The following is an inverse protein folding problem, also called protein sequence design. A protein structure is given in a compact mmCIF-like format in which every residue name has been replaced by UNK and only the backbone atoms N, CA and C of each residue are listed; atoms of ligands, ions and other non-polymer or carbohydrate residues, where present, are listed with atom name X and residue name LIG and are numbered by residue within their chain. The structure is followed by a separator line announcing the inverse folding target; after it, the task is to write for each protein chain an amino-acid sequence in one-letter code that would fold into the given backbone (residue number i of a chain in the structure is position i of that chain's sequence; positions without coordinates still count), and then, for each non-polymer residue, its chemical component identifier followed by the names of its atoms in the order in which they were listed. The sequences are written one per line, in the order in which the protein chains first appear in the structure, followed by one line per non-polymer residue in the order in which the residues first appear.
data_IF_794011878335
#
_entry.id   IF_794011878335
#
_cell.length_a   1.000
_cell.length_b   1.000
_cell.length_c   1.000
_cell.angle_alpha   90.00
_cell.angle_beta   90.00
_cell.angle_gamma   90.00
#
_symmetry.space_group_name_H-M   'P 1'
#
loop_
_entity.id
_entity.type
_entity.pdbx_description
1 polymer ?
#
# COMPACT_ATOMS: atom_id res chain seq x y z
N UNK A 1 42.27 13.34 39.87
CA UNK A 1 41.49 14.74 38.93
C UNK A 1 41.14 13.93 37.15
N UNK A 2 39.76 13.26 37.18
CA UNK A 2 39.64 12.74 36.43
C UNK A 2 38.36 13.71 35.83
N UNK A 3 38.69 14.42 34.55
CA UNK A 3 37.28 14.85 33.97
C UNK A 3 36.95 14.16 33.03
N UNK A 4 35.23 13.91 33.36
CA UNK A 4 34.17 12.96 32.32
C UNK A 4 33.92 14.08 30.98
N UNK A 5 34.09 14.06 30.19
CA UNK A 5 33.67 15.02 29.13
C UNK A 5 32.38 13.79 28.80
N UNK A 6 30.57 14.58 28.89
CA UNK A 6 29.76 14.15 28.67
C UNK A 6 29.55 14.49 27.15
N UNK A 7 29.30 13.41 26.14
CA UNK A 7 28.85 13.55 24.67
C UNK A 7 27.62 13.71 24.57
N UNK A 8 26.85 14.72 23.87
CA UNK A 8 25.00 14.80 24.03
C UNK A 8 25.48 14.44 23.48
N UNK A 9 25.09 13.18 22.78
CA UNK A 9 24.51 12.73 20.84
C UNK A 9 23.02 13.49 20.78
N UNK A 10 22.86 14.36 20.32
CA UNK A 10 22.02 14.83 19.50
C UNK A 10 20.95 14.13 18.52
N UNK A 11 20.56 13.44 18.60
CA UNK A 11 19.91 12.54 17.73
C UNK A 11 18.25 13.82 16.81
N UNK A 12 18.96 14.13 15.57
CA UNK A 12 18.15 14.37 14.93
C UNK A 12 16.85 13.98 14.27
N UNK A 13 16.17 13.58 14.68
CA UNK A 13 14.69 13.34 14.26
C UNK A 13 14.36 14.21 13.41
N UNK A 14 14.65 12.98 11.88
CA UNK A 14 14.37 13.74 10.78
C UNK A 14 12.48 13.31 10.74
N UNK A 15 12.10 14.56 10.84
CA UNK A 15 10.40 14.77 10.71
C UNK A 15 10.47 14.69 9.23
N UNK A 16 9.17 14.01 8.86
CA UNK A 16 8.78 13.14 7.22
C UNK A 16 8.47 14.79 7.09
N UNK A 17 8.59 15.59 5.67
CA UNK A 17 8.29 16.68 5.30
C UNK A 17 6.39 16.79 5.40
N UNK A 18 5.97 17.38 6.14
CA UNK A 18 4.51 18.27 6.57
C UNK A 18 4.07 17.71 4.76
N UNK A 19 4.42 18.91 3.77
CA UNK A 19 3.97 18.60 2.88
C UNK A 19 3.29 17.78 1.47
N UNK A 20 3.99 16.25 1.95
CA UNK A 20 4.19 15.16 0.87
C UNK A 20 2.43 14.60 1.49
N UNK A 21 1.82 14.97 2.63
CA UNK A 21 0.18 14.02 3.20
C UNK A 21 -0.50 15.18 2.98
N UNK A 22 -0.60 16.04 2.42
CA UNK A 22 -1.94 17.03 2.26
C UNK A 22 -2.30 16.96 0.52
N UNK A 23 -1.24 16.53 -0.35
CA UNK A 23 -1.23 15.73 -1.51
C UNK A 23 -1.87 14.70 -1.67
N UNK A 24 -1.10 13.81 -1.18
CA UNK A 24 -2.00 12.26 -1.10
C UNK A 24 -3.54 12.25 -0.48
N UNK A 25 -3.65 12.68 0.78
CA UNK A 25 -4.97 13.00 1.35
C UNK A 25 -6.00 13.73 0.00
N UNK A 26 -5.37 14.78 -0.43
CA UNK A 26 -6.48 15.43 -1.71
C UNK A 26 -6.73 14.79 -2.48
N UNK A 27 -5.92 13.77 -3.42
CA UNK A 27 -5.93 13.09 -4.61
C UNK A 27 -6.79 11.73 -4.00
N UNK A 28 -6.68 11.03 -3.05
CA UNK A 28 -7.27 10.00 -2.36
C UNK A 28 -8.72 10.23 -2.29
N UNK A 29 -9.49 11.28 -1.83
CA UNK A 29 -10.36 11.88 -2.16
C UNK A 29 -11.16 12.16 -3.42
N UNK A 30 -10.43 13.05 -4.35
CA UNK A 30 -10.76 13.40 -5.46
C UNK A 30 -11.21 12.15 -5.97
N UNK A 31 -10.15 11.25 -6.59
CA UNK A 31 -10.10 10.15 -7.35
C UNK A 31 -11.11 9.01 -7.00
N UNK A 32 -11.43 8.85 -5.26
CA UNK A 32 -12.74 8.36 -4.72
C UNK A 32 -14.39 8.80 -5.15
N UNK A 33 -14.09 10.29 -5.26
CA UNK A 33 -15.24 11.06 -5.77
C UNK A 33 -15.87 10.38 -6.95
N UNK A 34 -14.61 10.43 -7.76
CA UNK A 34 -14.64 10.40 -9.56
C UNK A 34 -15.04 8.93 -9.72
N UNK A 35 -14.18 7.49 -8.74
CA UNK A 35 -14.93 6.46 -8.53
C UNK A 35 -16.32 6.20 -8.48
N UNK A 36 -16.57 7.32 -7.30
CA UNK A 36 -18.08 7.28 -6.78
C UNK A 36 -19.26 7.13 -8.15
N UNK A 37 -18.41 8.67 -8.99
CA UNK A 37 -19.45 8.84 -10.09
C UNK A 37 -19.88 7.93 -11.41
N UNK A 38 -18.33 7.76 -11.67
CA UNK A 38 -18.08 6.91 -12.98
C UNK A 38 -18.02 5.11 -12.74
N UNK A 39 -17.68 4.63 -11.46
CA UNK A 39 -17.67 3.02 -11.06
C UNK A 39 -16.18 2.89 -12.11
N UNK A 40 -15.40 3.55 -12.45
CA UNK A 40 -14.39 3.20 -13.43
C UNK A 40 -13.30 4.45 -13.00
N UNK A 41 -11.58 3.65 -13.09
CA UNK A 41 -11.02 4.57 -12.62
C UNK A 41 -9.19 4.08 -14.04
N UNK A 42 -8.90 4.64 -14.63
CA UNK A 42 -7.55 4.04 -15.72
C UNK A 42 -6.21 3.69 -14.31
N UNK A 43 -5.81 2.85 -15.24
CA UNK A 43 -4.54 2.00 -13.98
C UNK A 43 -3.55 3.26 -13.27
N UNK A 44 -3.24 4.46 -14.02
CA UNK A 44 -2.52 5.25 -13.59
C UNK A 44 -3.27 5.86 -12.18
N UNK A 45 -4.28 6.31 -12.62
CA UNK A 45 -5.42 6.04 -10.93
C UNK A 45 -5.44 5.23 -10.02
N UNK A 46 -5.41 4.34 -10.52
CA UNK A 46 -5.48 3.14 -9.39
C UNK A 46 -4.06 2.99 -8.62
N UNK A 47 -3.03 3.43 -9.36
CA UNK A 47 -1.93 3.17 -8.92
C UNK A 47 -1.48 4.67 -7.93
N UNK A 48 -2.12 5.93 -8.50
CA UNK A 48 -1.84 6.74 -7.58
C UNK A 48 -2.71 6.71 -5.99
N UNK A 49 -3.94 6.08 -5.89
CA UNK A 49 -4.32 5.36 -4.99
C UNK A 49 -4.04 4.39 -4.36
N UNK A 50 -2.82 3.50 -4.03
CA UNK A 50 -2.16 2.59 -3.17
C UNK A 50 -0.97 3.46 -3.00
N UNK A 51 -0.94 3.37 -1.74
CA UNK A 51 0.23 4.02 -0.74
C UNK A 51 1.52 3.56 -1.11
N UNK A 52 2.50 4.06 -1.12
CA UNK A 52 3.76 3.95 -1.19
C UNK A 52 4.89 4.21 -0.16
N UNK A 53 3.90 5.02 0.99
CA UNK A 53 4.72 5.21 2.42
C UNK A 53 4.39 4.78 3.61
N UNK A 54 3.97 4.97 5.00
CA UNK A 54 3.72 4.78 5.56
C UNK A 54 2.95 5.86 5.85
N UNK A 55 3.21 7.56 5.44
CA UNK A 55 2.18 8.22 5.90
C UNK A 55 0.89 8.23 5.33
N UNK A 56 1.05 7.73 3.78
CA UNK A 56 0.02 7.64 2.63
C UNK A 56 -0.95 6.32 3.44
N UNK A 57 -0.03 5.47 3.98
CA UNK A 57 -1.15 4.17 4.51
C UNK A 57 -1.61 4.83 5.38
N UNK A 58 -1.10 5.24 6.57
CA UNK A 58 -2.06 6.01 8.07
C UNK A 58 -3.47 6.30 7.13
N UNK A 59 -2.92 7.46 6.35
CA UNK A 59 -3.98 7.95 5.46
C UNK A 59 -5.47 7.53 4.81
N UNK A 60 -4.79 6.71 4.02
CA UNK A 60 -5.52 5.55 3.24
C UNK A 60 -6.28 4.34 4.52
N UNK A 61 -5.74 3.97 5.24
CA UNK A 61 -6.39 3.17 6.41
C UNK A 61 -7.10 3.80 6.93
N UNK A 62 -7.15 5.00 7.65
CA UNK A 62 -8.17 6.28 8.12
C UNK A 62 -9.68 5.91 7.51
N UNK A 63 -9.55 5.63 6.17
CA UNK A 63 -10.96 5.22 5.32
C UNK A 63 -11.51 4.21 6.56
N UNK A 64 -10.95 2.97 6.89
CA UNK A 64 -11.67 2.19 7.69
C UNK A 64 -12.35 2.57 9.44
N UNK A 65 -12.21 3.76 9.38
CA UNK A 65 -12.14 4.47 11.04
C UNK A 65 -13.88 4.34 11.40
N UNK A 66 -14.38 3.88 12.24
CA UNK A 66 -15.96 3.90 12.64
C UNK A 66 -16.24 5.37 12.66
N UNK A 67 -15.01 6.45 12.93
CA UNK A 67 -15.49 7.77 12.93
C UNK A 67 -15.57 8.30 11.20
N UNK A 68 -15.16 7.83 10.54
CA UNK A 68 -15.47 8.30 8.79
C UNK A 68 -16.78 8.07 8.65
N UNK A 69 -17.02 8.88 7.84
CA UNK A 69 -18.68 9.27 7.39
C UNK A 69 -18.81 7.94 6.42
N UNK A 70 -19.73 7.52 6.76
CA UNK A 70 -20.53 6.30 5.98
C UNK A 70 -19.96 5.93 4.36
N UNK A 71 -20.78 6.69 3.87
CA UNK A 71 -20.24 7.14 2.38
C UNK A 71 -18.97 6.42 2.19
N UNK A 72 -17.73 6.82 2.62
CA UNK A 72 -16.27 7.16 2.23
C UNK A 72 -16.17 5.04 2.87
N UNK A 73 -16.42 4.85 3.29
CA UNK A 73 -16.40 3.11 4.34
C UNK A 73 -16.70 2.90 3.30
N UNK A 74 -17.91 2.47 2.00
CA UNK A 74 -18.35 2.28 1.26
C UNK A 74 -17.69 2.22 -0.18
N UNK A 75 -17.02 3.42 -0.38
CA UNK A 75 -16.62 4.07 -1.58
C UNK A 75 -15.38 3.37 -1.27
N UNK A 76 -14.60 3.57 -0.59
CA UNK A 76 -13.33 2.67 -0.11
C UNK A 76 -13.10 1.11 -0.36
N UNK A 77 -14.60 0.52 0.16
CA UNK A 77 -14.72 -1.16 0.08
C UNK A 77 -14.45 -1.44 -0.89
N UNK A 78 -15.66 -0.79 -2.03
CA UNK A 78 -15.64 -1.06 -3.37
C UNK A 78 -14.22 -0.62 -4.22
N UNK A 79 -13.78 0.52 -4.45
CA UNK A 79 -12.62 0.30 -4.65
C UNK A 79 -11.55 -0.54 -4.46
N UNK A 80 -11.15 -1.28 -3.21
CA UNK A 80 -10.78 -2.24 -2.86
C UNK A 80 -10.65 -3.53 -3.39
N UNK A 81 -11.77 -4.10 -3.84
CA UNK A 81 -12.40 -5.02 -4.63
C UNK A 81 -12.20 -4.21 -6.24
N UNK A 82 -12.26 -3.18 -6.74
CA UNK A 82 -11.74 -2.85 -8.18
C UNK A 82 -10.41 -3.06 -8.07
N UNK A 83 -9.44 -2.44 -6.94
CA UNK A 83 -7.57 -2.85 -7.11
C UNK A 83 -7.24 -3.85 -7.45
N UNK A 84 -8.14 -5.12 -6.80
CA UNK A 84 -7.46 -6.53 -6.87
C UNK A 84 -7.81 -6.85 -8.01
N UNK A 85 -9.67 -6.32 -9.26
CA UNK A 85 -10.20 -6.96 -9.84
C UNK A 85 -9.16 -6.29 -10.95
N UNK A 86 -8.44 -5.19 -10.96
CA UNK A 86 -7.69 -4.72 -12.12
C UNK A 86 -6.39 -5.19 -12.12
N UNK A 87 -5.61 -5.47 -10.50
CA UNK A 87 -4.69 -5.82 -10.43
C UNK A 87 -4.37 -7.79 -11.23
N UNK A 88 -5.64 -8.30 -11.32
CA UNK A 88 -5.71 -9.48 -11.97
C UNK A 88 -5.72 -9.23 -13.99
N UNK A 89 -5.79 -7.87 -14.52
CA UNK A 89 -5.53 -7.98 -15.63
C UNK A 89 -4.24 -7.05 -15.67
N UNK A 90 -3.93 -5.68 -15.06
CA UNK A 90 -3.19 -5.05 -15.04
C UNK A 90 -1.90 -5.15 -14.26
N UNK A 91 -0.63 -5.78 -15.16
CA UNK A 91 0.65 -5.66 -14.69
C UNK A 91 1.34 -4.61 -13.71
N UNK A 92 0.89 -3.36 -13.88
CA UNK A 92 1.13 -2.14 -13.56
C UNK A 92 0.35 -1.86 -12.03
N UNK A 93 -1.14 -2.31 -12.40
CA UNK A 93 -1.19 -2.36 -11.11
C UNK A 93 -1.41 -2.61 -9.46
N UNK A 94 -0.74 -4.13 -10.54
CA UNK A 94 -0.64 -5.81 -9.62
C UNK A 94 0.89 -4.87 -8.80
N UNK A 95 1.61 -4.52 -9.63
CA UNK A 95 3.30 -4.30 -9.35
C UNK A 95 2.58 -3.14 -8.36
N UNK A 96 2.24 -2.17 -7.85
CA UNK A 96 1.99 -1.21 -7.38
C UNK A 96 1.11 -2.01 -5.77
N UNK A 97 0.15 -2.90 -5.88
CA UNK A 97 -0.45 -3.60 -5.42
C UNK A 97 -0.13 -4.49 -4.34
N UNK A 98 1.18 -5.48 -4.93
CA UNK A 98 2.11 -6.24 -4.58
C UNK A 98 3.27 -5.13 -3.00
N UNK A 99 3.53 -3.98 -3.95
CA UNK A 99 4.28 -3.44 -2.93
C UNK A 99 3.70 -3.03 -1.52
N UNK A 100 2.26 -2.97 -2.02
CA UNK A 100 1.99 -3.01 -0.38
C UNK A 100 1.83 -3.13 0.55
N UNK A 101 2.24 -4.79 0.27
CA UNK A 101 2.71 -5.85 1.39
C UNK A 101 3.89 -5.59 1.96
N UNK A 102 4.21 -3.81 1.91
CA UNK A 102 6.00 -3.29 2.53
C UNK A 102 4.97 -2.56 3.81
N UNK A 103 3.92 -2.23 3.58
CA UNK A 103 3.27 -1.29 4.17
C UNK A 103 2.11 -1.84 5.58
N UNK A 104 1.25 -2.76 5.27
CA UNK A 104 0.09 -3.37 5.62
C UNK A 104 0.39 -4.36 7.49
N UNK A 105 0.08 -4.09 8.02
CA UNK A 105 -0.26 -4.49 9.25
C UNK A 105 -1.61 -4.56 9.89
N UNK A 106 -1.71 -5.51 10.95
CA UNK A 106 -2.85 -6.17 12.26
C UNK A 106 -3.89 -6.45 11.22
N UNK A 107 -4.99 -5.79 11.61
CA UNK A 107 -6.36 -6.68 10.82
C UNK A 107 -6.53 -6.27 9.41
N UNK A 108 -5.60 -5.03 9.08
CA UNK A 108 -5.87 -4.94 7.36
C UNK A 108 -5.09 -6.19 6.40
N UNK A 109 -4.14 -6.53 7.04
CA UNK A 109 -2.84 -7.28 6.86
C UNK A 109 -3.84 -8.73 5.93
N UNK A 110 -4.02 -9.43 6.97
CA UNK A 110 -4.56 -10.65 6.92
C UNK A 110 -5.87 -10.36 5.72
N UNK A 111 -6.64 -9.88 5.71
CA UNK A 111 -7.66 -9.43 4.26
C UNK A 111 -6.69 -9.00 3.05
N UNK A 112 -6.26 -8.46 3.18
CA UNK A 112 -5.22 -8.12 1.99
C UNK A 112 -3.76 -9.46 1.40
N UNK A 113 -3.35 -10.32 2.73
CA UNK A 113 -2.49 -11.01 2.03
C UNK A 113 -3.52 -12.01 1.40
N UNK A 114 -4.90 -12.68 1.95
CA UNK A 114 -5.98 -13.56 1.70
C UNK A 114 -6.02 -13.29 -0.09
N UNK A 115 -6.08 -12.05 0.11
CA UNK A 115 -6.44 -11.31 -1.55
C UNK A 115 -5.26 -11.73 -2.63
N UNK A 116 -4.47 -11.47 -2.35
CA UNK A 116 -2.67 -11.03 -2.44
C UNK A 116 -2.13 -12.48 -3.07
N UNK A 117 -2.27 -13.80 -2.02
CA UNK A 117 -2.37 -15.32 -2.37
C UNK A 117 -3.11 -15.53 -3.39
N UNK A 118 -4.32 -15.05 -3.39
CA UNK A 118 -5.27 -15.59 -4.66
C UNK A 118 -5.31 -14.80 -6.08
N UNK A 119 -4.05 -13.67 -5.92
CA UNK A 119 -4.14 -13.09 -7.48
C UNK A 119 -2.61 -13.61 -7.82
N UNK A 120 -1.61 -14.03 -6.82
CA UNK A 120 -0.16 -14.33 -7.36
C UNK A 120 -0.44 -15.91 -7.54
N UNK A 121 -1.48 -16.69 -6.76
CA UNK A 121 -2.19 -18.22 -7.38
C UNK A 121 -2.33 -17.95 -8.84
N UNK A 122 -2.79 -17.02 -9.41
CA UNK A 122 -3.80 -16.50 -10.75
C UNK A 122 -2.73 -16.25 -11.36
N UNK A 123 -1.86 -15.56 -11.36
CA UNK A 123 -0.61 -14.79 -11.61
C UNK A 123 0.79 -15.36 -12.20
N UNK A 124 0.93 -16.46 -11.33
CA UNK A 124 2.25 -17.33 -10.83
C UNK A 124 3.40 -16.98 -11.50
N UNK A 125 3.22 -16.86 -12.94
CA UNK A 125 4.28 -16.51 -14.15
C UNK A 125 4.80 -15.17 -14.28
N UNK A 126 4.08 -13.93 -13.42
CA UNK A 126 4.40 -12.64 -13.52
C UNK A 126 4.91 -12.26 -12.43
N UNK A 127 4.10 -13.30 -10.98
CA UNK A 127 4.20 -12.76 -9.98
C UNK A 127 6.04 -13.30 -9.62
N UNK A 128 6.22 -14.53 -9.92
CA UNK A 128 7.26 -14.92 -10.51
C UNK A 128 8.63 -14.03 -11.48
N UNK A 129 8.25 -13.92 -12.01
CA UNK A 129 9.28 -12.69 -13.38
C UNK A 129 9.33 -11.53 -12.42
N UNK A 130 8.32 -10.76 -11.61
CA UNK A 130 8.77 -9.60 -10.90
C UNK A 130 9.27 -9.73 -9.43
N UNK A 131 9.01 -11.09 -8.88
CA UNK A 131 9.99 -10.75 -7.63
C UNK A 131 11.44 -10.32 -7.83
N UNK A 132 12.28 -11.17 -8.30
CA UNK A 132 13.45 -10.13 -8.90
C UNK A 132 14.19 -9.06 -8.37
N UNK A 133 13.03 -8.42 -9.13
CA UNK A 133 13.23 -6.91 -9.60
C UNK A 133 12.51 -5.95 -7.99
N UNK A 134 11.93 -6.71 -6.53
CA UNK A 134 11.56 -6.25 -5.73
C UNK A 134 12.92 -5.81 -4.66
N UNK A 135 12.67 -4.51 -4.35
CA UNK A 135 13.28 -4.23 -3.47
C UNK A 135 13.05 -5.32 -1.98
N UNK A 136 14.62 -5.09 -1.04
CA UNK A 136 14.71 -6.03 0.33
C UNK A 136 13.56 -6.04 1.09
N UNK A 137 13.34 -5.43 1.24
CA UNK A 137 11.58 -5.40 2.31
C UNK A 137 10.61 -5.76 1.61
N UNK A 138 9.91 -5.90 0.14
CA UNK A 138 9.15 -6.79 -0.66
C UNK A 138 9.65 -7.99 -0.33
N UNK A 139 10.78 -8.13 -0.64
CA UNK A 139 10.95 -9.76 -0.69
C UNK A 139 11.16 -10.58 0.64
N UNK A 140 11.77 -9.96 1.42
CA UNK A 140 11.07 -10.36 2.95
C UNK A 140 9.98 -10.53 2.93
N UNK A 141 8.75 -9.32 2.99
CA UNK A 141 7.26 -9.48 3.26
C UNK A 141 6.27 -10.80 2.51
N UNK A 142 7.36 -10.71 1.09
CA UNK A 142 6.76 -11.98 -0.20
C UNK A 142 7.47 -13.09 0.12
N UNK A 143 8.63 -13.18 1.10
CA UNK A 143 9.44 -14.83 0.85
C UNK A 143 8.49 -15.97 0.78
N UNK A 144 7.04 -16.33 1.83
CA UNK A 144 6.23 -17.27 1.47
C UNK A 144 5.56 -17.75 0.36
N UNK A 145 4.95 -16.72 -0.11
CA UNK A 145 4.43 -16.29 -1.26
C UNK A 145 5.12 -16.71 -2.64
N UNK A 146 6.13 -16.52 -2.73
CA UNK A 146 7.38 -16.62 -3.40
C UNK A 146 8.11 -18.31 -3.40
N UNK A 147 8.32 -18.63 -2.06
CA UNK A 147 8.59 -20.03 -2.49
C UNK A 147 7.22 -20.88 -2.72
N UNK A 148 6.20 -20.47 -1.99
CA UNK A 148 4.84 -21.28 -2.48
C UNK A 148 4.31 -21.28 -3.60
N UNK A 149 4.60 -20.22 -5.12
CA UNK A 149 4.17 -20.59 -6.09
C UNK A 149 4.99 -20.49 -7.30
N UNK A 150 6.67 -20.29 -6.85
CA UNK A 150 7.85 -19.68 -8.04
C UNK A 150 8.66 -20.74 -7.72
N UNK A 151 8.81 -21.69 -6.69
CA UNK A 151 9.86 -22.89 -6.40
C UNK A 151 9.63 -24.37 -6.84
#
# INVERSE_FOLDING_TARGET
MIKYITLLLVSFAITPPLHANIDYKTELYTLLEKFNNQKKLTDEELVRLIPKTENEFSVYYSLTSPNKEKKWNVIFSNIQIYIGKRASISQKVFRSYVGLATLVDGEYAEGYFDRLDFLIGKHTKYFCKIYSSLSAKEKYRLGDLYSQYCN
#
